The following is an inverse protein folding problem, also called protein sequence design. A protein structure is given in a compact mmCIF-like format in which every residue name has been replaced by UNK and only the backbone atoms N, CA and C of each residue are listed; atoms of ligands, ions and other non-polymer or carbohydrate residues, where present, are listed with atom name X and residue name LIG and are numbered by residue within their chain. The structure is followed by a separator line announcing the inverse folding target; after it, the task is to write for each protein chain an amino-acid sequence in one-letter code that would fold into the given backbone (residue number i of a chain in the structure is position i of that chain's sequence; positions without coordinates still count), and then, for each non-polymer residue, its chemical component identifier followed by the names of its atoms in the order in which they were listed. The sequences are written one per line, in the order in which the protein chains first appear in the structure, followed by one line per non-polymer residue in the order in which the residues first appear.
data_IF_863928164903
#
_entry.id   IF_863928164903
#
_cell.length_a   1.000
_cell.length_b   1.000
_cell.length_c   1.000
_cell.angle_alpha   90.00
_cell.angle_beta   90.00
_cell.angle_gamma   90.00
#
_symmetry.space_group_name_H-M   'P 1'
#
loop_
_entity.id
_entity.type
_entity.pdbx_description
1 polymer ?
#
# COMPACT_ATOMS: atom_id res chain seq x y z
N UNK A 1 15.02 14.63 10.56
CA UNK A 1 14.01 13.77 9.75
C UNK A 1 13.51 13.01 10.54
N UNK A 2 13.69 12.65 11.83
CA UNK A 2 12.98 11.68 12.39
C UNK A 2 11.19 12.10 12.76
N UNK A 3 11.36 13.48 12.84
CA UNK A 3 9.69 13.83 13.45
C UNK A 3 9.04 14.11 12.07
N UNK A 4 9.61 14.00 10.92
CA UNK A 4 9.08 13.89 10.12
C UNK A 4 8.25 12.34 9.30
N UNK A 5 9.02 11.83 9.58
CA UNK A 5 8.89 10.22 9.44
C UNK A 5 7.50 9.99 10.31
N UNK A 6 7.69 10.29 11.54
CA UNK A 6 6.55 10.04 12.77
C UNK A 6 5.63 11.02 12.47
N UNK A 7 5.21 11.93 12.29
CA UNK A 7 4.37 12.65 11.75
C UNK A 7 3.44 12.12 10.33
N UNK A 8 4.47 11.60 9.51
CA UNK A 8 3.95 10.97 8.13
C UNK A 8 2.94 9.34 8.31
N UNK A 9 3.78 9.12 9.67
CA UNK A 9 3.23 7.15 10.07
C UNK A 9 2.10 7.46 11.17
N UNK A 10 2.00 8.34 11.68
CA UNK A 10 1.08 8.90 12.82
C UNK A 10 -0.54 9.52 11.81
N UNK A 11 -0.12 10.15 10.69
CA UNK A 11 -1.59 10.43 9.89
C UNK A 11 -1.66 9.68 8.99
N UNK A 12 -1.00 8.64 8.79
CA UNK A 12 -1.75 7.48 7.90
C UNK A 12 -2.67 6.26 8.77
N UNK A 13 -2.19 6.08 9.73
CA UNK A 13 -2.71 5.38 10.74
C UNK A 13 -4.97 5.81 10.89
N UNK A 14 -4.14 7.53 10.91
CA UNK A 14 -5.86 8.41 11.07
C UNK A 14 -6.66 8.66 10.22
N UNK A 15 -5.66 8.54 8.63
CA UNK A 15 -6.60 8.49 7.47
C UNK A 15 -7.65 6.84 7.24
N UNK A 16 -6.90 5.99 7.95
CA UNK A 16 -7.43 4.60 8.02
C UNK A 16 -8.61 4.31 8.88
N UNK A 17 -9.91 4.90 9.02
CA UNK A 17 -10.86 3.64 9.30
C UNK A 17 -11.01 2.44 8.32
N UNK A 18 -10.29 1.89 8.54
CA UNK A 18 -10.37 0.82 7.35
C UNK A 18 -11.18 -0.38 7.27
N UNK A 19 -13.09 0.20 6.25
CA UNK A 19 -14.02 -1.01 7.16
C UNK A 19 -13.35 -2.43 6.50
N UNK A 20 -14.01 -3.03 7.07
CA UNK A 20 -13.93 -4.86 7.32
C UNK A 20 -14.20 -5.09 6.01
N UNK A 21 -13.14 -5.74 4.75
CA UNK A 21 -12.94 -6.41 3.53
C UNK A 21 -13.34 -7.50 3.43
N UNK A 22 -14.52 -8.05 3.35
CA UNK A 22 -15.35 -9.12 3.34
C UNK A 22 -15.05 -9.57 1.99
N UNK A 23 -15.07 -9.24 0.95
CA UNK A 23 -15.23 -9.60 -0.72
C UNK A 23 -14.32 -9.01 -1.40
N UNK A 24 -13.89 -10.12 -2.64
CA UNK A 24 -12.76 -9.94 -3.34
C UNK A 24 -12.42 -8.33 -4.18
N UNK A 25 -14.09 -7.77 -4.43
CA UNK A 25 -14.87 -6.90 -5.06
C UNK A 25 -14.35 -5.38 -4.05
N UNK A 26 -15.24 -5.64 -2.41
CA UNK A 26 -14.00 -4.56 -1.48
C UNK A 26 -12.95 -4.48 -1.64
N UNK A 27 -11.92 -5.21 -1.42
CA UNK A 27 -10.68 -5.23 -1.69
C UNK A 27 -9.89 -4.49 -2.64
N UNK A 28 -10.65 -4.83 -4.03
CA UNK A 28 -10.07 -4.01 -4.71
C UNK A 28 -10.60 -2.31 -5.29
N UNK A 29 -11.75 -2.24 -5.06
CA UNK A 29 -11.95 -0.51 -4.65
C UNK A 29 -11.52 -0.06 -3.46
N UNK A 30 -11.16 -0.92 -2.27
CA UNK A 30 -10.29 0.02 -1.25
C UNK A 30 -8.92 -0.07 -1.56
N UNK A 31 -7.82 -0.78 -2.60
CA UNK A 31 -6.66 -0.53 -2.62
C UNK A 31 -6.51 0.08 -3.71
N UNK A 32 -7.78 0.42 -5.09
CA UNK A 32 -7.93 1.35 -5.78
C UNK A 32 -8.06 2.41 -5.32
N UNK A 33 -8.62 2.97 -4.47
CA UNK A 33 -9.12 4.10 -4.13
C UNK A 33 -8.00 4.68 -2.92
N UNK A 34 -7.55 3.73 -2.42
CA UNK A 34 -5.90 3.98 -1.99
C UNK A 34 -4.90 4.93 -2.46
N UNK A 35 -4.46 3.92 -3.75
CA UNK A 35 -3.70 4.33 -4.99
C UNK A 35 -3.97 5.39 -5.85
N UNK A 36 -5.93 5.65 -5.91
CA UNK A 36 -5.66 7.10 -6.47
C UNK A 36 -5.32 8.61 -5.38
N UNK A 37 -6.02 7.99 -4.12
CA UNK A 37 -5.27 9.36 -3.01
C UNK A 37 -4.05 9.48 -2.89
N UNK A 38 -3.42 8.42 -2.74
CA UNK A 38 -2.10 8.75 -2.60
C UNK A 38 -0.93 8.87 -4.06
N UNK A 39 -1.64 8.71 -5.18
CA UNK A 39 -0.80 9.07 -6.18
C UNK A 39 -1.79 10.40 -6.64
N UNK A 40 -2.34 10.83 -6.06
CA UNK A 40 -3.11 12.35 -6.44
C UNK A 40 -2.90 13.32 -5.58
N UNK A 41 -4.38 13.32 -4.59
CA UNK A 41 -3.96 14.90 -3.06
C UNK A 41 -3.22 14.56 -2.32
N UNK A 42 -2.29 13.17 -1.90
CA UNK A 42 -1.84 13.26 -1.15
C UNK A 42 -0.19 12.76 -2.14
N UNK A 43 -0.15 13.08 -3.29
CA UNK A 43 1.04 12.31 -3.88
C UNK A 43 2.60 13.14 -3.20
N UNK A 44 2.30 14.44 -2.64
CA UNK A 44 3.44 14.54 -2.03
C UNK A 44 4.04 14.53 -1.05
N UNK A 45 2.96 13.83 -0.27
CA UNK A 45 3.41 13.46 0.90
C UNK A 45 4.07 11.92 0.47
N UNK A 46 3.23 11.18 -0.42
CA UNK A 46 3.92 9.61 -0.92
C UNK A 46 5.46 9.49 -1.89
N UNK A 47 5.47 10.92 -2.25
CA UNK A 47 7.15 11.38 -2.78
C UNK A 47 7.86 11.15 -1.84
N UNK A 48 7.67 12.10 -0.74
CA UNK A 48 8.30 12.74 0.91
C UNK A 48 8.47 11.12 1.18
N UNK A 49 7.96 10.31 1.69
CA UNK A 49 7.70 8.76 1.91
C UNK A 49 9.03 8.25 1.15
N UNK A 50 8.89 8.23 -0.52
CA UNK A 50 9.85 7.48 -1.41
C UNK A 50 11.27 8.19 -0.84
N UNK A 51 11.23 9.46 -0.73
CA UNK A 51 12.75 9.89 -0.96
C UNK A 51 13.45 9.82 0.53
N UNK A 52 12.29 9.34 1.49
CA UNK A 52 12.68 9.16 3.11
C UNK A 52 13.35 7.63 3.03
N UNK A 53 12.89 6.96 2.16
CA UNK A 53 13.30 5.39 2.34
C UNK A 53 14.60 5.18 1.26
N UNK A 54 14.90 5.54 0.31
CA UNK A 54 15.99 5.70 -0.21
C UNK A 54 17.09 6.41 0.37
N UNK A 55 17.38 7.66 1.05
CA UNK A 55 17.94 8.40 1.61
C UNK A 55 18.11 9.35 3.24
N UNK A 56 17.20 8.38 4.09
CA UNK A 56 17.53 8.44 5.45
C UNK A 56 18.15 7.20 6.20
N UNK A 57 18.77 7.61 7.37
CA UNK A 57 19.01 6.51 8.33
C UNK A 57 18.28 5.75 8.94
N UNK A 58 18.69 4.24 9.60
CA UNK A 58 17.64 3.35 9.73
C UNK A 58 17.04 3.67 10.74
N UNK A 59 17.35 4.50 12.11
CA UNK A 59 16.75 4.98 13.03
C UNK A 59 15.71 6.06 12.42
N UNK A 60 15.72 7.10 11.57
CA UNK A 60 14.71 7.56 10.97
C UNK A 60 13.83 6.88 10.17
N UNK A 61 14.38 5.12 9.55
CA UNK A 61 13.21 4.80 9.00
C UNK A 61 12.64 3.94 9.57
N UNK A 62 12.82 4.00 11.07
CA UNK A 62 12.12 2.60 11.99
C UNK A 62 10.72 2.76 11.91
N UNK A 63 10.32 4.44 12.38
CA UNK A 63 8.29 4.52 12.38
C UNK A 63 7.78 3.98 10.97
N UNK A 64 8.72 4.32 9.56
CA UNK A 64 7.78 3.74 8.53
C UNK A 64 8.18 2.95 8.53
N UNK A 65 8.93 1.49 9.15
CA UNK A 65 9.08 0.26 8.55
C UNK A 65 8.19 -0.31 9.38
N UNK A 66 7.61 0.02 10.90
CA UNK A 66 6.75 -0.06 11.57
C UNK A 66 5.20 -0.26 11.18
N UNK A 67 5.38 0.86 10.56
CA UNK A 67 3.45 1.38 9.48
C UNK A 67 3.83 0.16 8.29
N UNK A 68 5.12 -0.55 7.68
CA UNK A 68 4.84 -1.14 6.82
C UNK A 68 3.94 -2.23 7.22
N UNK A 69 4.97 -3.26 8.23
CA UNK A 69 4.50 -4.05 9.21
C UNK A 69 3.54 -4.17 9.40
N UNK A 70 2.56 -3.32 9.93
CA UNK A 70 0.97 -2.66 10.26
C UNK A 70 0.30 -2.99 8.95
N UNK A 71 0.77 -2.26 7.70
CA UNK A 71 0.17 -2.52 6.07
C UNK A 71 0.47 -4.45 5.86
N UNK A 72 1.70 -4.75 6.04
CA UNK A 72 1.32 -5.98 5.34
C UNK A 72 0.44 -6.76 6.20
N UNK A 73 0.44 -6.71 7.64
CA UNK A 73 -0.15 -7.96 8.73
C UNK A 73 -1.72 -7.48 8.06
N UNK A 74 -2.18 -6.38 7.62
CA UNK A 74 -3.54 -6.20 7.27
C UNK A 74 -3.72 -6.72 6.01
N UNK A 75 -2.82 -6.32 4.90
CA UNK A 75 -2.76 -7.08 3.94
C UNK A 75 -2.96 -8.73 3.50
N UNK A 76 -2.14 -9.39 4.39
CA UNK A 76 -2.29 -10.65 4.27
C UNK A 76 -3.18 -10.91 5.27
N UNK A 77 -4.08 -10.40 6.33
CA UNK A 77 -5.43 -11.50 6.83
C UNK A 77 -6.65 -11.39 6.20
N UNK A 78 -6.11 -10.37 4.86
CA UNK A 78 -7.74 -9.90 4.03
C UNK A 78 -7.14 -11.26 3.20
N UNK A 79 -6.11 -11.69 2.49
CA UNK A 79 -5.38 -12.66 1.47
C UNK A 79 -5.84 -13.67 2.68
N UNK A 80 -5.85 -13.92 3.15
CA UNK A 80 -5.78 -15.28 3.99
C UNK A 80 -7.68 -15.06 4.35
N UNK A 81 -8.12 -14.08 4.72
CA UNK A 81 -10.06 -14.77 4.34
C UNK A 81 -10.69 -14.77 3.52
N UNK A 82 -9.77 -14.21 2.36
CA UNK A 82 -10.41 -14.81 0.77
C UNK A 82 -10.10 -15.76 0.41
N UNK A 83 -8.69 -15.81 0.31
CA UNK A 83 -8.33 -17.26 -0.22
C UNK A 83 -7.34 -18.27 0.41
N UNK A 84 -7.05 -17.92 2.06
CA UNK A 84 -6.45 -18.94 2.82
C UNK A 84 -5.14 -18.82 2.88
N UNK A 85 -4.14 -19.71 3.66
CA UNK A 85 -2.94 -19.46 3.74
C UNK A 85 -2.08 -19.53 2.37
N UNK A 86 -2.83 -20.10 1.46
CA UNK A 86 -2.32 -19.65 -0.37
C UNK A 86 -2.15 -18.78 -0.75
N UNK A 87 -3.03 -17.65 -0.30
CA UNK A 87 -3.29 -16.35 -0.58
C UNK A 87 -2.36 -15.44 0.37
N UNK A 88 -2.63 -16.08 1.60
CA UNK A 88 -1.53 -15.02 2.60
C UNK A 88 -0.10 -14.90 1.97
N UNK A 89 0.78 -16.20 1.45
CA UNK A 89 1.88 -15.88 1.27
C UNK A 89 1.93 -15.36 -0.09
N UNK A 90 1.11 -14.92 -0.54
CA UNK A 90 0.99 -13.76 -1.87
C UNK A 90 0.94 -12.12 -1.48
N UNK A 91 1.28 -12.05 0.02
CA UNK A 91 1.39 -10.60 0.12
C UNK A 91 2.23 -9.79 0.01
N UNK A 92 3.64 -10.50 -0.55
CA UNK A 92 4.50 -9.78 -0.43
C UNK A 92 4.29 -9.26 -1.94
N UNK A 93 3.74 -10.05 -3.18
CA UNK A 93 3.59 -9.62 -4.12
C UNK A 93 2.34 -8.39 -4.50
N UNK A 94 1.60 -8.82 -3.83
CA UNK A 94 0.40 -7.86 -3.78
C UNK A 94 0.83 -6.23 -3.51
N UNK A 95 1.66 -6.52 -2.30
CA UNK A 95 1.91 -4.68 -2.09
C UNK A 95 3.36 -4.76 -2.63
N UNK A 96 4.10 -5.17 -3.29
CA UNK A 96 5.15 -4.97 -4.15
C UNK A 96 4.61 -4.27 -5.37
N UNK A 97 3.59 -5.06 -6.27
CA UNK A 97 2.69 -4.49 -6.60
C UNK A 97 2.02 -3.29 -6.89
N UNK A 98 1.49 -2.99 -5.62
CA UNK A 98 0.93 -1.78 -5.32
C UNK A 98 1.91 -0.43 -5.19
N UNK A 99 3.31 -0.89 -4.49
CA UNK A 99 4.33 0.16 -4.43
C UNK A 99 4.85 0.51 -5.93
N UNK A 100 5.18 -0.23 -6.76
CA UNK A 100 5.24 -0.26 -8.17
C UNK A 100 4.31 1.24 -9.06
N UNK A 101 3.18 -0.07 -8.69
CA UNK A 101 2.22 1.19 -9.26
C UNK A 101 1.77 3.06 -8.84
N UNK A 102 2.04 2.50 -7.40
CA UNK A 102 2.18 4.22 -7.31
C UNK A 102 3.54 4.96 -7.44
N UNK A 103 4.66 4.37 -7.51
CA UNK A 103 6.14 4.77 -7.91
C UNK A 103 5.78 5.57 -9.57
N UNK A 104 4.91 4.38 -10.26
CA UNK A 104 5.23 4.50 -11.80
C UNK A 104 4.38 5.62 -12.27
N UNK A 105 3.18 5.94 -11.35
CA UNK A 105 1.71 6.90 -11.64
C UNK A 105 2.51 8.26 -11.00
N UNK A 106 3.54 8.39 -10.01
CA UNK A 106 4.00 9.49 -9.70
C UNK A 106 5.66 10.19 -10.25
N UNK A 107 5.70 9.17 -11.29
CA UNK A 107 7.36 9.73 -11.81
C UNK A 107 7.15 9.42 -13.06
N UNK A 108 6.54 8.32 -13.81
CA UNK A 108 6.29 8.02 -15.41
C UNK A 108 4.90 8.02 -16.39
N UNK A 109 3.68 7.65 -15.48
CA UNK A 109 3.10 7.68 -15.88
C UNK A 109 1.34 8.02 -15.30
N UNK A 110 0.97 9.59 -15.23
CA UNK A 110 0.68 10.40 -13.75
C UNK A 110 -0.92 9.51 -14.41
N UNK A 111 -1.12 9.04 -15.62
CA UNK A 111 -2.59 8.60 -16.02
C UNK A 111 -2.68 7.06 -16.02
N UNK A 112 -1.55 5.90 -15.87
CA UNK A 112 -1.68 4.62 -15.88
C UNK A 112 -2.77 4.39 -14.93
N UNK A 113 -3.89 3.09 -15.78
CA UNK A 113 -4.66 2.62 -15.32
C UNK A 113 -4.64 1.82 -13.68
N UNK A 114 -5.27 2.83 -12.85
CA UNK A 114 -4.94 1.81 -11.89
C UNK A 114 -6.25 0.35 -10.91
N UNK A 115 -7.30 0.54 -11.63
CA UNK A 115 -8.14 -0.28 -11.24
C UNK A 115 -8.00 -1.68 -12.33
N UNK A 116 -7.62 -1.82 -13.28
CA UNK A 116 -7.00 -3.10 -14.16
C UNK A 116 -5.80 -3.54 -13.43
N UNK A 117 -4.81 -2.61 -13.12
CA UNK A 117 -3.56 -3.08 -12.58
C UNK A 117 -3.89 -3.80 -11.08
N UNK A 118 -4.72 -3.34 -10.62
CA UNK A 118 -5.01 -3.40 -9.16
C UNK A 118 -5.90 -4.87 -9.52
N UNK A 119 -7.04 -4.82 -9.89
CA UNK A 119 -7.61 -5.99 -10.56
C UNK A 119 -6.93 -7.22 -10.53
N UNK A 120 -6.22 -6.81 -11.72
CA UNK A 120 -4.94 -8.09 -11.91
C UNK A 120 -3.88 -8.56 -11.06
N UNK A 121 -3.54 -8.06 -9.91
CA UNK A 121 -2.19 -8.46 -8.74
C UNK A 121 -3.68 -8.91 -7.51
N UNK A 122 -4.65 -8.44 -7.85
CA UNK A 122 -5.45 -9.33 -6.38
C UNK A 122 -6.03 -10.55 -6.88
N UNK A 123 -6.74 -10.49 -8.33
CA UNK A 123 -6.55 -11.94 -8.77
C UNK A 123 -5.30 -13.14 -8.89
N UNK A 124 -4.13 -12.42 -9.30
CA UNK A 124 -3.12 -13.12 -9.10
C UNK A 124 -2.78 -13.87 -8.57
N UNK A 125 -2.96 -12.92 -6.65
CA UNK A 125 -2.69 -12.95 -5.42
C UNK A 125 -3.96 -14.00 -4.80
N UNK A 126 -5.35 -14.26 -5.10
CA UNK A 126 -6.30 -15.07 -4.97
C UNK A 126 -6.24 -16.31 -5.82
N UNK A 127 -5.28 -16.75 -6.68
CA UNK A 127 -5.02 -17.74 -7.40
C UNK A 127 -4.09 -19.05 -7.20
N UNK A 128 -4.31 -20.03 -6.71
CA UNK A 128 -3.33 -21.15 -6.12
C UNK A 128 -3.19 -22.27 -7.03
#
# INVERSE_FOLDING_TARGET
MAGVAEWIARRELGDAGAPEITTRDEFVGALTRMIEVRSGPLAARTRARYALFLEADDDALRPLREQRTGMEAWVRSILARLGGDAAARNTTFLMAAGDGLLLHRLTVDPDAPIDDVVTRAIDAALQH
#
